data_IF_449632799988
#
_entry.id   IF_449632799988
#
_cell.length_a   1.000
_cell.length_b   1.000
_cell.length_c   1.000
_cell.angle_alpha   90.00
_cell.angle_beta   90.00
_cell.angle_gamma   90.00
#
_symmetry.space_group_name_H-M   'P 1'
#
loop_
_entity.id
_entity.type
_entity.pdbx_description
1 polymer ?
#
# COMPACT_ATOMS: atom_id res chain seq x y z
N UNK A 1 -27.59 67.82 50.91
CA UNK A 1 -28.36 67.46 50.10
C UNK A 1 -28.18 65.72 49.72
N UNK A 2 -29.13 65.21 50.53
CA UNK A 2 -30.04 64.16 49.63
C UNK A 2 -29.51 63.40 48.77
N UNK A 3 -29.96 62.12 48.57
CA UNK A 3 -30.74 61.35 49.42
C UNK A 3 -30.74 59.66 48.67
N UNK A 4 -30.96 58.39 49.82
CA UNK A 4 -31.09 57.72 49.01
C UNK A 4 -30.48 56.72 47.94
N UNK A 5 -30.80 55.29 48.29
CA UNK A 5 -31.27 53.85 47.95
C UNK A 5 -30.36 52.99 48.41
N UNK A 6 -30.95 52.22 49.93
CA UNK A 6 -30.52 50.88 49.46
C UNK A 6 -31.28 50.21 48.62
N UNK A 7 -31.33 48.70 47.95
CA UNK A 7 -32.15 47.79 47.60
C UNK A 7 -31.81 46.83 47.06
N UNK A 8 -31.96 45.29 47.48
CA UNK A 8 -32.15 43.97 46.02
C UNK A 8 -30.95 43.65 45.94
N UNK A 9 -30.14 42.46 46.07
CA UNK A 9 -30.76 40.62 46.18
C UNK A 9 -30.79 41.04 44.76
N UNK A 10 -30.15 39.29 44.33
CA UNK A 10 -30.67 38.20 43.86
C UNK A 10 -29.31 36.84 43.49
N UNK A 11 -29.79 35.93 44.03
CA UNK A 11 -28.97 34.61 44.16
C UNK A 11 -29.00 34.17 42.54
N UNK A 12 -27.99 33.73 42.12
CA UNK A 12 -27.90 32.72 41.40
C UNK A 12 -26.39 31.65 41.15
N UNK A 13 -27.63 30.23 41.45
CA UNK A 13 -26.39 29.28 41.86
C UNK A 13 -25.74 28.63 40.94
N UNK A 14 -24.27 28.70 40.84
CA UNK A 14 -23.30 28.05 40.37
C UNK A 14 -24.12 26.72 39.95
N UNK A 15 -23.81 26.03 38.49
CA UNK A 15 -24.39 24.51 37.87
C UNK A 15 -23.09 23.94 38.55
N UNK A 16 -22.79 22.42 39.01
CA UNK A 16 -22.10 22.14 39.48
C UNK A 16 -21.96 21.09 37.87
N UNK A 17 -20.61 21.27 37.37
CA UNK A 17 -20.47 20.53 35.92
C UNK A 17 -20.37 19.05 35.77
N UNK A 18 -21.20 18.41 35.60
CA UNK A 18 -21.51 17.07 35.12
C UNK A 18 -20.10 16.72 34.36
N UNK A 19 -19.43 15.52 34.99
CA UNK A 19 -17.95 15.02 34.77
C UNK A 19 -18.40 13.92 33.54
N UNK A 20 -18.48 14.62 32.10
CA UNK A 20 -18.51 14.34 31.22
C UNK A 20 -17.69 13.14 30.85
N UNK A 21 -17.93 11.96 30.90
CA UNK A 21 -16.73 10.78 29.89
C UNK A 21 -15.98 10.88 28.97
N UNK A 22 -14.88 11.00 28.84
CA UNK A 22 -13.66 11.41 27.81
C UNK A 22 -13.93 10.49 26.69
N UNK A 23 -14.36 10.55 25.20
CA UNK A 23 -14.50 9.49 24.28
C UNK A 23 -13.12 8.51 23.95
N UNK A 24 -13.03 7.42 24.10
CA UNK A 24 -12.02 6.29 24.55
C UNK A 24 -11.73 6.58 22.11
N UNK A 25 -10.40 6.88 22.15
CA UNK A 25 -9.67 6.76 21.10
C UNK A 25 -9.81 5.49 20.42
N UNK A 26 -10.12 5.21 19.29
CA UNK A 26 -9.48 3.84 18.97
C UNK A 26 -7.87 3.94 18.56
N UNK A 27 -7.52 3.28 19.30
CA UNK A 27 -5.97 2.63 19.07
C UNK A 27 -5.87 1.95 17.95
N UNK A 28 -5.42 2.84 16.84
CA UNK A 28 -5.28 1.84 15.39
C UNK A 28 -4.18 1.02 15.89
N UNK A 29 -4.34 -0.60 15.84
CA UNK A 29 -3.01 -0.80 15.20
C UNK A 29 -2.65 -1.05 14.45
N UNK A 30 -1.79 -0.71 14.02
CA UNK A 30 -0.75 -0.79 12.79
C UNK A 30 -0.10 -2.24 12.71
N UNK A 31 -0.16 -3.15 11.96
CA UNK A 31 0.06 -4.38 11.89
C UNK A 31 1.62 -4.30 10.94
N UNK A 32 2.70 -4.31 11.55
CA UNK A 32 4.05 -4.16 11.72
C UNK A 32 4.56 -5.59 11.30
N UNK A 33 3.95 -6.80 10.61
CA UNK A 33 4.40 -8.36 10.42
C UNK A 33 5.31 -7.68 8.58
N UNK A 34 4.95 -6.79 7.72
CA UNK A 34 5.89 -6.58 6.85
C UNK A 34 6.92 -5.72 6.76
N UNK A 35 7.32 -5.93 8.11
CA UNK A 35 8.84 -5.02 7.68
C UNK A 35 9.95 -6.21 7.60
N UNK A 36 9.87 -7.14 7.58
CA UNK A 36 11.24 -8.37 7.77
C UNK A 36 12.15 -8.12 6.57
N UNK A 37 11.08 -7.72 5.07
CA UNK A 37 12.25 -7.68 4.13
C UNK A 37 12.69 -5.82 4.24
N UNK A 38 12.06 -4.96 4.87
CA UNK A 38 12.42 -3.68 5.00
C UNK A 38 13.44 -3.45 6.38
N UNK A 39 13.60 -4.49 7.49
CA UNK A 39 14.23 -4.29 8.48
C UNK A 39 15.65 -4.56 7.61
N UNK A 40 16.22 -5.51 6.74
CA UNK A 40 17.06 -6.65 6.59
C UNK A 40 17.83 -5.36 5.88
N UNK A 41 17.47 -4.44 5.25
CA UNK A 41 17.75 -2.97 3.91
C UNK A 41 18.16 -1.89 5.21
N UNK A 42 17.19 -1.66 6.32
CA UNK A 42 17.76 -0.33 6.82
C UNK A 42 18.46 -1.12 7.78
N UNK A 43 18.55 -2.47 8.37
CA UNK A 43 20.00 -3.11 8.81
C UNK A 43 21.10 -2.68 8.63
N UNK A 44 21.00 -2.50 7.04
CA UNK A 44 22.49 -2.67 6.17
C UNK A 44 23.06 -1.17 6.51
N UNK A 45 21.98 -0.19 6.58
CA UNK A 45 21.95 1.39 6.68
C UNK A 45 21.87 2.11 8.00
N UNK A 46 21.59 1.23 9.02
CA UNK A 46 21.72 2.19 10.43
C UNK A 46 22.82 1.52 11.12
N UNK A 47 24.13 1.81 11.14
CA UNK A 47 25.04 1.16 11.87
C UNK A 47 25.32 2.73 12.92
N UNK A 48 24.54 3.21 13.27
CA UNK A 48 24.90 4.39 13.80
C UNK A 48 23.53 4.46 14.85
N UNK A 49 22.87 3.35 15.13
CA UNK A 49 21.53 3.51 16.48
C UNK A 49 21.75 2.26 17.18
N UNK A 50 22.78 1.73 17.91
CA UNK A 50 23.11 0.56 18.77
C UNK A 50 22.50 0.76 20.00
N UNK A 51 21.23 1.45 20.31
CA UNK A 51 20.18 1.00 22.00
C UNK A 51 18.85 0.84 21.60
N UNK A 52 18.56 -0.05 21.79
CA UNK A 52 17.30 -1.15 22.02
C UNK A 52 17.11 -2.78 21.85
N UNK A 53 18.41 -3.42 21.23
CA UNK A 53 18.60 -4.61 20.52
C UNK A 53 17.64 -6.25 21.95
N UNK A 54 17.70 -5.62 22.74
CA UNK A 54 16.80 -6.63 23.60
C UNK A 54 15.37 -7.08 23.73
N UNK A 55 14.21 -5.96 23.28
CA UNK A 55 13.24 -5.92 23.46
C UNK A 55 12.85 -6.49 21.93
N UNK A 56 12.93 -6.59 21.27
CA UNK A 56 12.91 -6.96 19.69
C UNK A 56 12.94 -8.70 18.93
N UNK A 57 13.91 -9.30 20.01
CA UNK A 57 13.75 -10.74 20.04
C UNK A 57 12.54 -11.20 20.41
N UNK A 58 11.84 -11.02 21.28
CA UNK A 58 10.48 -11.51 22.11
C UNK A 58 9.28 -11.94 21.33
N UNK A 59 9.02 -10.83 20.26
CA UNK A 59 8.14 -10.57 19.15
C UNK A 59 8.46 -11.64 18.45
N UNK A 60 9.11 -12.89 17.88
CA UNK A 60 8.96 -13.87 17.40
C UNK A 60 7.44 -13.65 16.70
N UNK A 61 7.08 -14.06 15.56
CA UNK A 61 5.83 -14.24 15.72
C UNK A 61 5.99 -15.50 15.87
N UNK A 62 4.89 -16.37 16.31
CA UNK A 62 4.61 -17.67 16.82
C UNK A 62 4.36 -18.51 15.37
N UNK A 63 5.94 -19.39 15.33
CA UNK A 63 5.88 -20.05 14.30
C UNK A 63 4.87 -20.79 13.97
N UNK A 64 3.53 -20.52 13.48
CA UNK A 64 2.31 -21.53 13.05
C UNK A 64 2.19 -21.67 11.56
N UNK A 65 2.93 -21.03 11.32
CA UNK A 65 3.23 -21.55 9.32
C UNK A 65 3.92 -22.80 9.12
N UNK A 66 3.39 -23.84 9.16
CA UNK A 66 4.10 -25.64 9.13
C UNK A 66 5.14 -24.92 8.04
N UNK A 67 4.95 -23.95 6.84
CA UNK A 67 5.62 -23.79 5.56
C UNK A 67 5.85 -22.32 5.12
N UNK A 68 6.90 -22.17 4.78
CA UNK A 68 7.28 -21.26 3.87
C UNK A 68 6.04 -21.23 2.67
N UNK A 69 5.87 -20.16 2.73
CA UNK A 69 4.08 -19.79 1.86
C UNK A 69 4.71 -18.46 0.45
N UNK A 70 4.54 -18.56 -0.38
CA UNK A 70 4.63 -17.05 -1.53
C UNK A 70 3.89 -16.49 -0.72
N UNK A 71 2.63 -16.75 -0.55
CA UNK A 71 1.38 -15.51 -0.11
C UNK A 71 1.23 -14.56 -1.36
N UNK A 72 0.99 -15.24 -2.55
CA UNK A 72 0.19 -14.63 -3.71
C UNK A 72 -0.80 -14.49 -3.80
N UNK A 73 -1.64 -14.97 -2.82
CA UNK A 73 -3.76 -15.41 -3.09
C UNK A 73 -3.86 -14.33 -2.66
N UNK A 74 -4.84 -13.52 -3.18
CA UNK A 74 -5.72 -12.34 -3.16
C UNK A 74 -4.56 -10.77 -2.80
N UNK A 75 -3.69 -10.86 -3.25
CA UNK A 75 -2.70 -9.59 -2.98
C UNK A 75 -3.19 -8.91 -4.47
N UNK A 76 -3.64 -9.32 -5.54
CA UNK A 76 -4.10 -8.18 -6.67
C UNK A 76 -3.52 -7.89 -7.45
N UNK A 77 -1.98 -8.49 -7.22
CA UNK A 77 -0.78 -8.49 -7.93
C UNK A 77 -0.84 -8.17 -9.30
N UNK A 78 -0.37 -7.14 -10.63
CA UNK A 78 -0.91 -7.22 -11.72
C UNK A 78 0.21 -8.44 -12.91
N UNK A 79 -0.41 -9.03 -13.38
CA UNK A 79 -0.19 -10.61 -13.98
C UNK A 79 0.53 -11.38 -12.89
N UNK A 80 0.24 -11.50 -11.74
CA UNK A 80 0.59 -12.13 -10.49
C UNK A 80 2.34 -12.03 -10.30
N UNK A 81 2.66 -11.03 -10.63
CA UNK A 81 4.03 -11.33 -10.76
C UNK A 81 4.60 -10.75 -9.37
N UNK A 82 5.06 -11.81 -8.68
CA UNK A 82 5.88 -11.34 -7.09
C UNK A 82 7.09 -10.71 -7.25
N UNK A 83 8.05 -11.09 -8.05
CA UNK A 83 9.20 -10.85 -8.51
C UNK A 83 9.64 -10.66 -9.78
N UNK A 84 10.92 -9.55 -9.35
CA UNK A 84 11.24 -9.24 -10.73
C UNK A 84 11.88 -9.66 -12.17
N UNK A 85 12.62 -10.77 -11.64
CA UNK A 85 12.51 -11.83 -12.69
C UNK A 85 11.31 -12.57 -12.98
N UNK A 86 9.97 -12.66 -12.37
CA UNK A 86 8.99 -13.07 -13.27
C UNK A 86 8.48 -11.91 -14.58
N UNK A 87 8.66 -10.58 -14.07
CA UNK A 87 8.21 -9.71 -15.19
C UNK A 87 9.59 -9.81 -16.26
N UNK A 88 10.46 -10.44 -16.44
CA UNK A 88 11.39 -10.40 -17.16
C UNK A 88 10.54 -12.04 -18.18
N UNK A 89 10.52 -12.97 -17.14
CA UNK A 89 10.15 -13.65 -17.93
C UNK A 89 8.94 -13.87 -19.14
N UNK A 90 7.82 -12.96 -18.26
CA UNK A 90 6.86 -12.40 -19.17
C UNK A 90 7.27 -11.45 -20.53
N UNK A 91 8.06 -10.53 -20.13
CA UNK A 91 8.74 -9.53 -21.23
C UNK A 91 9.36 -10.45 -22.15
N UNK A 92 10.47 -11.15 -21.84
CA UNK A 92 11.48 -12.50 -22.59
C UNK A 92 10.71 -13.24 -23.30
N UNK A 93 9.73 -14.08 -23.20
CA UNK A 93 8.79 -14.70 -24.06
C UNK A 93 7.76 -13.81 -24.74
N UNK A 94 6.82 -13.14 -24.61
CA UNK A 94 6.29 -12.19 -25.37
C UNK A 94 7.41 -11.49 -26.73
N UNK A 95 8.32 -11.30 -25.56
CA UNK A 95 9.29 -10.25 -26.76
C UNK A 95 9.98 -11.22 -27.81
N UNK A 96 10.45 -12.47 -27.45
CA UNK A 96 10.92 -13.09 -28.32
C UNK A 96 9.75 -13.72 -29.52
N UNK A 97 8.81 -14.19 -29.16
CA UNK A 97 8.14 -14.52 -30.08
C UNK A 97 7.42 -12.95 -31.12
N UNK A 98 7.42 -12.17 -30.33
CA UNK A 98 7.53 -10.84 -31.19
C UNK A 98 8.73 -10.18 -32.13
N UNK A 99 10.28 -10.36 -31.62
CA UNK A 99 10.57 -10.37 -32.21
C UNK A 99 11.31 -11.13 -33.83
N UNK A 100 10.72 -12.66 -33.32
CA UNK A 100 10.85 -14.07 -34.39
C UNK A 100 9.23 -13.24 -35.93
N UNK A 101 8.31 -12.80 -35.52
CA UNK A 101 7.30 -12.43 -35.79
C UNK A 101 7.79 -10.52 -36.96
N UNK A 102 8.27 -10.33 -36.18
CA UNK A 102 8.85 -8.71 -36.58
C UNK A 102 10.13 -9.06 -37.67
N UNK A 103 11.28 -9.93 -37.61
CA UNK A 103 11.96 -10.35 -38.70
C UNK A 103 11.02 -11.43 -39.30
N UNK A 104 9.76 -11.60 -39.80
CA UNK A 104 9.62 -12.32 -40.76
C UNK A 104 8.76 -11.47 -41.36
N UNK A 105 8.42 -9.95 -41.30
CA UNK A 105 7.00 -9.44 -41.80
C UNK A 105 7.97 -8.86 -42.93
N UNK A 106 9.11 -9.29 -43.52
CA UNK A 106 9.97 -8.98 -44.70
C UNK A 106 9.22 -9.78 -45.73
N UNK A 107 8.74 -11.22 -45.56
CA UNK A 107 8.30 -11.70 -46.04
C UNK A 107 6.40 -11.60 -46.55
N UNK A 108 5.88 -10.71 -45.93
CA UNK A 108 4.74 -10.92 -45.39
C UNK A 108 3.68 -9.85 -46.56
N UNK A 109 4.48 -9.43 -46.99
CA UNK A 109 4.02 -8.27 -48.08
C UNK A 109 4.29 -6.77 -47.36
N UNK A 110 4.48 -5.94 -48.48
CA UNK A 110 4.44 -4.49 -47.84
C UNK A 110 3.37 -3.46 -48.24
N UNK A 111 2.57 -3.29 -47.00
CA UNK A 111 0.91 -2.96 -47.37
C UNK A 111 1.04 -1.20 -46.72
N UNK A 112 1.85 -0.51 -47.31
CA UNK A 112 2.16 0.73 -46.98
C UNK A 112 0.97 1.52 -47.52
N UNK A 113 0.01 1.13 -48.52
CA UNK A 113 -1.32 2.48 -48.78
C UNK A 113 -2.01 1.96 -47.94
N UNK A 114 -3.21 2.62 -48.29
CA UNK A 114 -4.23 2.81 -46.83
C UNK A 114 -5.46 1.62 -47.51
N UNK A 115 -5.20 1.82 -49.13
CA UNK A 115 -6.35 0.65 -49.43
C UNK A 115 -5.33 -0.75 -49.87
N UNK A 116 -4.60 -1.01 -49.38
CA UNK A 116 -3.47 -2.51 -49.51
C UNK A 116 -4.36 -3.91 -48.66
N UNK A 117 -5.31 -3.48 -47.91
CA UNK A 117 -6.18 -4.20 -46.62
C UNK A 117 -6.73 -5.19 -47.86
N UNK A 118 -7.21 -6.63 -47.29
CA UNK A 118 -8.06 -7.09 -47.50
C UNK A 118 -9.57 -6.39 -47.78
N UNK A 119 -10.12 -6.55 -49.32
CA UNK A 119 -11.00 -5.99 -49.75
C UNK A 119 -12.26 -6.82 -50.49
N UNK A 120 -13.42 -6.47 -49.93
CA UNK A 120 -14.55 -7.05 -51.14
C UNK A 120 -14.74 -6.36 -52.60
N UNK A 121 -14.91 -6.65 -53.40
CA UNK A 121 -14.93 -6.06 -54.92
C UNK A 121 -16.40 -5.39 -54.75
N UNK A 122 -16.50 -4.39 -54.45
CA UNK A 122 -18.48 -3.96 -55.08
C UNK A 122 -18.57 -3.94 -56.57
N UNK A 123 -19.22 -4.72 -57.10
CA UNK A 123 -19.77 -4.89 -58.24
C UNK A 123 -21.31 -3.83 -58.29
#
# INVERSE_FOLDING_TARGET
>A
MLATKQISQVQAQRPLAARGVAPLRPQRVVCKAQCSNKVAEIAKKATAAAVTLPALVQAHPAFALVDDRLNGDGTGLPFGVNDGILGWVIAGTLGTIWAIFFVSQKDLGDFENPDDGLKIDDE
#
